data_IF_797918822631
#
_entry.id   IF_797918822631
#
_cell.length_a   1.000
_cell.length_b   1.000
_cell.length_c   1.000
_cell.angle_alpha   90.00
_cell.angle_beta   90.00
_cell.angle_gamma   90.00
#
_symmetry.space_group_name_H-M   'P 1'
#
loop_
_entity.id
_entity.type
_entity.pdbx_description
1 polymer ?
#
# COMPACT_ATOMS: atom_id res chain seq x y z
N UNK A 1 25.70 -15.27 5.31
CA UNK A 1 24.58 -15.71 6.00
C UNK A 1 23.13 -15.55 5.63
N UNK A 2 22.48 -16.22 4.68
CA UNK A 2 21.41 -15.81 3.97
C UNK A 2 20.21 -16.23 5.12
N UNK A 3 20.03 -14.91 5.15
CA UNK A 3 18.52 -14.15 5.82
C UNK A 3 17.46 -15.24 5.46
N UNK A 4 16.54 -16.45 6.35
CA UNK A 4 15.49 -17.03 6.06
C UNK A 4 14.74 -16.56 4.74
N UNK A 5 14.46 -17.14 3.76
CA UNK A 5 13.39 -17.16 2.68
C UNK A 5 12.69 -16.85 3.24
N UNK A 6 11.83 -15.93 3.04
CA UNK A 6 10.21 -15.35 3.54
C UNK A 6 9.58 -15.58 2.61
N UNK A 7 8.41 -16.03 2.27
CA UNK A 7 6.97 -15.84 1.04
C UNK A 7 7.11 -14.51 0.92
N UNK A 8 7.21 -14.29 -0.38
CA UNK A 8 7.30 -13.12 -1.22
C UNK A 8 5.61 -12.55 -1.20
N UNK A 9 5.21 -13.50 -1.47
CA UNK A 9 3.52 -13.50 -1.34
C UNK A 9 2.63 -12.88 -0.30
N UNK A 10 3.31 -12.75 0.62
CA UNK A 10 2.93 -12.27 1.82
C UNK A 10 3.74 -11.47 2.63
N UNK A 11 5.23 -11.16 2.30
CA UNK A 11 6.25 -10.18 3.01
C UNK A 11 6.32 -9.89 1.60
N UNK A 12 5.88 -8.36 2.41
CA UNK A 12 6.39 -7.03 1.47
C UNK A 12 7.95 -6.60 1.70
N UNK A 13 8.87 -7.48 1.20
CA UNK A 13 10.28 -7.29 1.57
C UNK A 13 10.74 -7.49 -0.15
N UNK A 14 11.19 -6.07 -0.37
CA UNK A 14 12.38 -6.48 -1.72
C UNK A 14 13.82 -5.64 -1.18
N UNK A 15 14.69 -6.16 -2.24
CA UNK A 15 16.04 -5.76 -1.91
C UNK A 15 16.46 -4.44 -1.79
N UNK A 16 15.71 -3.68 -2.59
CA UNK A 16 15.28 -2.05 -2.58
C UNK A 16 14.25 -1.48 -1.75
N UNK A 17 13.43 -2.32 -1.30
CA UNK A 17 12.20 -1.75 -0.37
C UNK A 17 11.52 -2.28 0.28
N UNK A 18 11.39 -2.15 1.51
CA UNK A 18 10.51 -3.00 2.69
C UNK A 18 9.72 -2.02 3.68
N UNK A 19 8.44 -3.07 4.13
CA UNK A 19 7.63 -2.93 5.13
C UNK A 19 8.31 -2.57 6.27
N UNK A 20 7.90 -1.03 7.00
CA UNK A 20 9.16 -0.63 7.96
C UNK A 20 8.85 -1.74 9.21
N UNK A 21 7.39 -2.07 9.37
CA UNK A 21 7.58 -2.97 10.15
C UNK A 21 8.56 -4.52 10.26
N UNK A 22 9.40 -4.66 9.11
CA UNK A 22 10.42 -5.71 8.60
C UNK A 22 11.76 -5.20 9.13
N UNK A 23 12.17 -3.88 9.81
CA UNK A 23 13.41 -3.17 9.71
C UNK A 23 14.17 -3.80 11.07
N UNK A 24 15.03 -4.01 10.96
CA UNK A 24 15.93 -5.45 11.48
C UNK A 24 15.37 -6.65 11.53
N UNK A 25 14.24 -7.26 10.43
CA UNK A 25 14.11 -8.57 10.62
C UNK A 25 14.68 -9.00 8.87
N UNK A 26 14.45 -7.98 7.56
CA UNK A 26 14.82 -8.27 6.69
C UNK A 26 16.08 -7.29 6.35
N UNK A 27 16.84 -6.92 4.92
CA UNK A 27 17.79 -6.54 4.58
C UNK A 27 17.42 -5.74 3.28
N UNK A 28 17.10 -4.47 3.57
CA UNK A 28 16.51 -3.89 2.74
C UNK A 28 17.64 -2.41 2.47
N UNK A 29 17.24 -1.63 1.19
CA UNK A 29 17.92 -0.34 1.21
C UNK A 29 17.12 0.65 1.50
N UNK A 30 15.99 0.46 1.43
CA UNK A 30 14.99 1.60 2.61
C UNK A 30 14.28 1.18 3.23
N UNK A 31 13.20 1.69 3.90
CA UNK A 31 11.87 0.94 4.29
C UNK A 31 10.99 2.04 4.54
N UNK A 32 9.45 1.81 4.14
CA UNK A 32 8.50 2.55 3.78
C UNK A 32 7.48 2.46 4.88
N UNK A 33 6.83 3.15 5.66
CA UNK A 33 5.27 2.84 6.16
C UNK A 33 4.33 2.67 6.23
N UNK A 34 4.33 2.95 4.67
CA UNK A 34 3.09 2.30 3.87
C UNK A 34 2.17 3.66 3.81
N UNK A 35 1.55 3.62 2.93
CA UNK A 35 0.28 4.51 3.29
C UNK A 35 -0.95 3.58 2.80
N UNK A 36 -2.27 3.90 3.53
CA UNK A 36 -3.68 3.30 3.47
C UNK A 36 -4.12 4.01 2.52
N UNK A 37 -4.80 3.21 1.71
CA UNK A 37 -6.07 3.32 0.21
C UNK A 37 -7.33 2.09 0.65
N UNK A 38 -8.12 2.90 0.07
CA UNK A 38 -9.16 2.09 -0.09
C UNK A 38 -9.52 1.99 -1.69
N UNK A 39 -10.16 0.75 -2.23
CA UNK A 39 -10.71 0.68 -3.45
C UNK A 39 -12.13 1.33 -3.60
N UNK A 40 -12.21 2.18 -4.36
CA UNK A 40 -13.25 2.85 -4.70
C UNK A 40 -14.00 2.69 -6.25
N UNK A 41 -13.74 1.46 -6.57
CA UNK A 41 -14.13 0.82 -8.17
C UNK A 41 -14.80 -0.32 -7.40
N UNK A 42 -15.90 -1.14 -8.18
CA UNK A 42 -16.27 -2.40 -7.95
C UNK A 42 -15.20 -3.51 -7.44
N UNK A 43 -14.13 -3.59 -8.60
CA UNK A 43 -13.21 -4.58 -8.17
C UNK A 43 -11.69 -3.84 -8.38
N UNK A 44 -10.53 -4.36 -8.34
CA UNK A 44 -9.44 -4.39 -8.78
C UNK A 44 -8.47 -5.52 -9.21
N UNK A 45 -7.65 -5.62 -9.84
CA UNK A 45 -6.90 -6.86 -10.16
C UNK A 45 -5.67 -6.37 -9.45
N UNK A 46 -5.01 -8.00 -8.57
CA UNK A 46 -4.01 -7.67 -7.82
C UNK A 46 -3.16 -8.60 -8.42
N UNK A 47 -1.85 -7.68 -8.94
CA UNK A 47 -1.36 -8.60 -10.29
C UNK A 47 0.22 -8.80 -9.69
N UNK A 48 1.18 -9.84 -10.22
CA UNK A 48 2.37 -10.05 -9.91
C UNK A 48 3.28 -9.26 -10.27
N UNK A 49 2.81 -8.12 -10.87
CA UNK A 49 4.02 -6.79 -11.59
C UNK A 49 3.17 -6.14 -12.35
N UNK A 50 3.92 -4.97 -12.10
CA UNK A 50 2.96 -3.97 -12.51
C UNK A 50 3.07 -3.54 -14.21
N UNK A 51 1.81 -4.31 -14.72
CA UNK A 51 1.61 -4.18 -16.40
C UNK A 51 -0.05 -4.54 -16.02
N UNK A 52 -0.51 -4.22 -17.09
CA UNK A 52 -1.97 -4.52 -17.59
C UNK A 52 -2.06 -6.14 -18.34
N UNK A 53 -1.12 -6.66 -18.51
CA UNK A 53 -1.02 -8.21 -18.53
C UNK A 53 -0.29 -8.92 -17.59
N UNK A 54 0.01 -8.48 -16.65
CA UNK A 54 0.32 -9.01 -15.76
C UNK A 54 -0.14 -10.37 -15.07
N UNK A 55 0.41 -11.71 -14.67
CA UNK A 55 -1.15 -12.77 -14.53
C UNK A 55 -1.76 -12.23 -12.67
N UNK A 56 -3.22 -11.86 -13.02
CA UNK A 56 -3.78 -11.69 -11.72
C UNK A 56 -3.51 -12.83 -11.03
N UNK A 57 -2.95 -12.19 -9.50
CA UNK A 57 -3.31 -13.35 -8.40
C UNK A 57 -4.22 -13.13 -7.14
N UNK A 58 -4.97 -12.03 -7.09
CA UNK A 58 -5.53 -12.13 -6.36
C UNK A 58 -6.54 -10.98 -6.77
N UNK A 59 -7.71 -10.53 -5.66
CA UNK A 59 -8.85 -9.44 -6.48
C UNK A 59 -8.72 -8.78 -4.69
N UNK A 60 -9.21 -7.71 -4.67
CA UNK A 60 -9.78 -6.62 -4.28
C UNK A 60 -10.99 -6.06 -4.62
N UNK A 61 -11.73 -6.07 -3.78
CA UNK A 61 -13.42 -5.46 -3.68
C UNK A 61 -13.54 -4.08 -3.31
N UNK A 62 -14.84 -3.39 -3.40
CA UNK A 62 -14.86 -2.40 -3.16
C UNK A 62 -15.21 -1.86 -1.54
N UNK A 63 -14.45 -0.98 -1.13
CA UNK A 63 -14.60 -0.90 0.09
C UNK A 63 -12.91 -1.56 0.87
N UNK A 64 -12.21 -2.75 0.60
CA UNK A 64 -10.94 -3.20 0.50
C UNK A 64 -9.93 -1.99 0.88
N UNK A 65 -9.16 -2.43 1.99
CA UNK A 65 -7.94 -1.44 2.20
C UNK A 65 -6.38 -2.74 1.79
N UNK A 66 -5.99 -1.34 1.02
CA UNK A 66 -4.45 -1.34 0.66
C UNK A 66 -3.63 -0.83 1.34
N UNK A 67 -2.32 -1.19 1.87
CA UNK A 67 -1.27 -0.11 2.36
C UNK A 67 -0.15 -0.14 0.88
N UNK A 68 0.12 0.81 0.47
CA UNK A 68 0.65 1.37 -0.90
C UNK A 68 1.79 1.83 -0.10
N UNK A 69 3.23 1.01 -0.63
CA UNK A 69 4.75 1.11 0.16
C UNK A 69 5.20 2.23 -1.23
N UNK A 70 5.15 2.14 -2.61
CA UNK A 70 5.68 2.46 -3.93
C UNK A 70 4.48 2.71 -4.76
N UNK A 71 4.42 3.76 -5.46
CA UNK A 71 4.22 4.18 -6.31
C UNK A 71 5.09 4.11 -7.75
N UNK A 72 4.72 3.51 -8.78
CA UNK A 72 5.44 3.17 -10.20
C UNK A 72 4.53 3.80 -11.35
N UNK A 73 4.57 4.90 -11.33
CA UNK A 73 3.67 5.51 -13.06
C UNK A 73 2.30 5.06 -12.78
N UNK A 74 1.48 4.84 -11.81
CA UNK A 74 0.32 4.25 -12.16
C UNK A 74 -0.42 2.76 -11.31
N UNK A 75 0.80 2.34 -11.38
CA UNK A 75 0.75 1.12 -10.57
C UNK A 75 1.12 1.03 -9.20
N UNK A 76 0.76 0.52 -8.09
CA UNK A 76 1.49 0.48 -6.43
C UNK A 76 1.90 -0.76 -6.09
N UNK A 77 2.85 -0.65 -5.69
CA UNK A 77 3.53 -1.74 -4.86
C UNK A 77 2.95 -1.65 -3.44
N UNK A 78 2.64 -3.12 -2.88
CA UNK A 78 1.65 -2.80 -1.26
C UNK A 78 1.25 -4.03 -0.89
N UNK A 79 0.50 -4.01 -0.15
CA UNK A 79 -0.16 -5.07 0.72
C UNK A 79 -1.67 -4.92 0.73
N UNK A 80 -2.47 -5.88 0.66
CA UNK A 80 -4.03 -6.33 1.20
C UNK A 80 -4.13 -6.32 2.67
N UNK A 81 -5.08 -5.81 3.01
CA UNK A 81 -5.64 -5.76 4.35
C UNK A 81 -6.10 -7.16 4.91
N UNK A 82 -6.48 -7.57 3.37
CA UNK A 82 -7.89 -8.04 4.29
C UNK A 82 -7.01 -9.82 4.62
N UNK A 83 -6.20 -10.25 2.95
CA UNK A 83 -5.65 -11.27 2.99
C UNK A 83 -4.04 -11.73 3.26
N UNK A 84 -3.51 -10.49 3.44
CA UNK A 84 -2.26 -10.35 3.36
C UNK A 84 -1.45 -9.82 2.43
N UNK A 85 -1.30 -10.16 1.01
CA UNK A 85 -1.03 -10.67 -0.20
C UNK A 85 -0.25 -9.16 -0.91
N UNK A 86 0.64 -9.34 -1.16
CA UNK A 86 1.72 -8.79 -1.55
C UNK A 86 1.47 -8.44 -3.18
N UNK A 87 1.26 -7.09 -3.82
CA UNK A 87 0.94 -7.29 -5.18
C UNK A 87 0.92 -6.34 -5.33
N UNK A 88 0.71 -5.96 -7.14
CA UNK A 88 0.59 -4.77 -7.69
C UNK A 88 -0.84 -4.26 -8.24
N UNK A 89 -1.54 -3.36 -8.19
CA UNK A 89 -3.08 -2.93 -8.57
C UNK A 89 -2.53 -1.86 -8.92
N UNK A 90 -3.54 -1.38 -10.18
CA UNK A 90 -4.03 -0.15 -10.50
C UNK A 90 -3.60 1.07 -9.74
N UNK A 91 -3.09 2.05 -9.63
CA UNK A 91 -3.22 3.10 -8.38
C UNK A 91 -5.17 3.58 -9.00
N UNK A 92 -5.31 3.48 -9.91
CA UNK A 92 -6.36 4.48 -10.25
C UNK A 92 -7.66 4.13 -9.84
N UNK A 93 -7.80 3.14 -9.14
CA UNK A 93 -9.03 2.57 -8.19
C UNK A 93 -8.81 2.74 -6.79
N UNK A 94 -7.39 3.10 -6.63
CA UNK A 94 -7.49 3.13 -4.92
C UNK A 94 -7.17 4.90 -4.58
N UNK A 95 -8.35 5.25 -3.21
CA UNK A 95 -7.54 6.04 -3.19
C UNK A 95 -7.27 6.64 -1.77
N UNK A 96 -6.05 7.17 -1.15
CA UNK A 96 -6.08 7.60 -0.04
C UNK A 96 -6.80 7.30 0.99
N UNK A 97 -6.40 6.97 1.94
CA UNK A 97 -7.48 6.91 3.63
C UNK A 97 -6.80 8.45 3.98
N UNK A 98 -7.04 9.39 3.79
CA UNK A 98 -6.79 10.44 4.92
C UNK A 98 -7.99 10.58 6.43
N UNK A 99 -6.92 10.28 7.28
CA UNK A 99 -7.29 10.42 8.40
C UNK A 99 -7.44 11.79 8.25
N UNK A 100 -8.29 12.79 8.43
CA UNK A 100 -8.61 13.88 9.00
C UNK A 100 -8.37 13.95 10.04
N UNK A 101 -6.77 14.47 10.64
CA UNK A 101 -6.81 15.35 11.87
C UNK A 101 -8.33 15.56 11.99
N UNK A 102 -9.17 15.60 13.49
CA UNK A 102 -10.37 16.65 13.93
C UNK A 102 -9.60 18.09 14.37
N UNK A 103 -9.48 18.43 13.31
CA UNK A 103 -9.04 20.04 13.89
C UNK A 103 -9.87 20.56 14.72
N UNK A 104 -9.63 20.47 15.97
CA UNK A 104 -10.57 20.80 17.04
C UNK A 104 -11.44 22.31 16.27
N UNK A 105 -12.56 22.72 15.93
CA UNK A 105 -13.46 23.63 15.83
C UNK A 105 -13.06 25.12 16.15
N UNK A 106 -12.15 24.98 17.10
CA UNK A 106 -11.40 26.05 17.83
C UNK A 106 -10.78 27.03 17.15
N UNK A 107 -10.15 26.32 16.23
CA UNK A 107 -8.70 26.49 15.69
C UNK A 107 -8.40 27.58 14.40
N UNK A 108 -9.52 28.39 14.08
CA UNK A 108 -10.07 29.15 12.97
C UNK A 108 -9.51 30.80 13.41
N UNK A 109 -8.66 31.51 13.22
CA UNK A 109 -8.46 32.68 13.83
C UNK A 109 -9.95 33.66 12.78
N UNK A 110 -10.56 34.15 14.19
CA UNK A 110 -11.89 34.87 14.56
C UNK A 110 -10.77 36.20 13.51
N UNK A 111 -11.49 36.56 12.54
CA UNK A 111 -10.93 38.27 11.73
C UNK A 111 -11.88 38.87 12.17
N UNK A 112 -11.63 39.66 12.36
CA UNK A 112 -12.59 41.17 13.01
C UNK A 112 -13.05 41.82 11.60
N UNK A 113 -14.14 42.35 11.92
CA UNK A 113 -15.05 42.91 11.04
C UNK A 113 -14.18 44.30 10.96
#
# INVERSE_FOLDING_TARGET
MTSPKRDPRITPARPDLAARFLEGMVEASRFSEGQPYVVVSGTTALRSQASGTGAQVSELLFGERFTVYEDRGGWVWGQSARDGYVAMPNAQPLHPIRLQACLPIWSAPFLPI
#
